data_IF_858180952885
#
_entry.id   IF_858180952885
#
_cell.length_a   1.000
_cell.length_b   1.000
_cell.length_c   1.000
_cell.angle_alpha   90.00
_cell.angle_beta   90.00
_cell.angle_gamma   90.00
#
_symmetry.space_group_name_H-M   'P 1'
#
loop_
_entity.id
_entity.type
_entity.pdbx_description
1 polymer ?
#
# COMPACT_ATOMS: atom_id res chain seq x y z
N UNK A 1 -17.98 19.74 45.82
CA UNK A 1 -18.17 20.05 44.30
C UNK A 1 -16.63 19.46 43.82
N UNK A 2 -16.91 18.43 43.28
CA UNK A 2 -15.46 17.71 42.21
C UNK A 2 -16.41 17.16 41.04
N UNK A 3 -16.30 18.28 39.86
CA UNK A 3 -16.99 17.99 38.49
C UNK A 3 -15.99 16.99 38.01
N UNK A 4 -16.42 15.70 38.39
CA UNK A 4 -15.27 14.70 36.91
C UNK A 4 -15.97 15.17 35.82
N UNK A 5 -15.38 15.59 34.61
CA UNK A 5 -15.98 15.71 33.63
C UNK A 5 -15.93 14.23 32.64
N UNK A 6 -16.75 13.41 32.88
CA UNK A 6 -17.47 12.44 32.01
C UNK A 6 -17.06 13.19 30.48
N UNK A 7 -15.58 12.99 29.99
CA UNK A 7 -15.71 13.43 28.77
C UNK A 7 -16.38 11.59 28.09
N UNK A 8 -17.56 11.61 27.63
CA UNK A 8 -17.57 10.51 27.04
C UNK A 8 -17.01 9.63 25.76
N UNK A 9 -16.64 8.10 26.00
CA UNK A 9 -16.19 7.51 25.50
C UNK A 9 -16.52 7.88 23.62
N UNK A 10 -17.48 8.17 23.51
CA UNK A 10 -17.38 8.39 22.35
C UNK A 10 -16.49 9.43 21.69
N UNK A 11 -16.23 10.69 22.40
CA UNK A 11 -15.32 12.19 22.12
C UNK A 11 -13.64 11.44 21.70
N UNK A 12 -13.33 10.22 21.55
CA UNK A 12 -12.25 9.88 21.31
C UNK A 12 -11.60 9.10 20.42
N UNK A 13 -12.99 9.54 19.41
CA UNK A 13 -12.93 8.77 18.07
C UNK A 13 -12.54 9.47 16.74
N UNK A 14 -11.47 10.06 16.65
CA UNK A 14 -10.90 10.48 15.15
C UNK A 14 -12.61 10.98 14.49
N UNK A 15 -12.82 12.15 14.22
CA UNK A 15 -13.82 12.29 12.91
C UNK A 15 -12.82 12.22 11.66
N UNK A 16 -13.70 11.16 10.90
CA UNK A 16 -12.94 10.90 9.80
C UNK A 16 -13.87 12.22 8.69
N UNK A 17 -12.42 13.04 8.55
CA UNK A 17 -13.65 14.16 7.87
C UNK A 17 -13.67 14.14 6.39
N UNK A 18 -15.26 14.69 5.57
CA UNK A 18 -15.32 14.33 4.73
C UNK A 18 -14.44 14.54 3.44
N UNK A 19 -13.06 14.98 3.80
CA UNK A 19 -12.53 15.26 2.92
C UNK A 19 -11.76 14.07 2.55
N UNK A 20 -11.05 13.49 3.69
CA UNK A 20 -10.21 12.23 4.02
C UNK A 20 -10.88 11.41 3.03
N UNK A 21 -12.63 11.08 3.59
CA UNK A 21 -12.90 10.19 2.60
C UNK A 21 -13.21 10.06 0.87
N UNK A 22 -13.18 11.61 0.89
CA UNK A 22 -13.30 11.78 -0.59
C UNK A 22 -12.09 11.11 -1.11
N UNK A 23 -10.63 11.35 -0.49
CA UNK A 23 -9.27 11.40 -0.89
C UNK A 23 -9.44 9.46 -0.68
N UNK A 24 -9.77 8.69 -0.13
CA UNK A 24 -10.23 7.17 0.12
C UNK A 24 -10.61 6.68 -1.31
N UNK A 25 -11.60 7.52 -1.40
CA UNK A 25 -12.88 6.53 -2.67
C UNK A 25 -12.01 7.27 -3.89
N UNK A 26 -10.99 8.42 -3.80
CA UNK A 26 -10.15 8.34 -5.32
C UNK A 26 -9.09 7.65 -5.24
N UNK A 27 -8.40 7.10 -4.50
CA UNK A 27 -7.31 6.17 -4.29
C UNK A 27 -8.20 4.93 -4.85
N UNK A 28 -9.03 4.62 -4.59
CA UNK A 28 -9.79 3.54 -4.31
C UNK A 28 -10.33 3.45 -6.34
N UNK A 29 -10.91 4.43 -6.17
CA UNK A 29 -11.50 4.56 -8.22
C UNK A 29 -10.09 4.27 -8.72
N UNK A 30 -9.06 5.16 -8.39
CA UNK A 30 -8.02 4.92 -9.25
C UNK A 30 -7.79 3.83 -9.45
N UNK A 31 -7.23 3.03 -8.42
CA UNK A 31 -6.44 1.39 -8.51
C UNK A 31 -7.19 0.83 -9.43
N UNK A 32 -8.35 0.32 -8.91
CA UNK A 32 -9.60 -0.08 -9.78
C UNK A 32 -9.47 -0.31 -11.18
N UNK A 33 -9.60 1.43 -11.43
CA UNK A 33 -9.65 1.85 -12.77
C UNK A 33 -8.39 1.27 -13.34
N UNK A 34 -7.37 1.56 -12.83
CA UNK A 34 -5.61 1.05 -13.69
C UNK A 34 -5.89 -0.23 -14.02
N UNK A 35 -6.46 -1.35 -12.99
CA UNK A 35 -6.34 -2.04 -13.16
C UNK A 35 -7.09 -2.64 -14.05
N UNK A 36 -8.16 -2.53 -14.80
CA UNK A 36 -8.63 -2.92 -15.64
C UNK A 36 -8.52 -1.95 -17.28
N UNK A 37 -7.55 -1.00 -16.91
CA UNK A 37 -7.19 -0.83 -18.30
C UNK A 37 -6.46 -1.42 -19.27
N UNK A 38 -6.84 -1.46 -20.53
CA UNK A 38 -6.41 -1.94 -21.49
C UNK A 38 -5.36 -0.98 -22.45
N UNK A 39 -4.44 -1.76 -23.11
CA UNK A 39 -3.67 -0.92 -24.43
C UNK A 39 -3.53 -1.17 -25.31
N UNK A 40 -3.37 -0.89 -26.29
CA UNK A 40 -2.94 -1.48 -27.66
C UNK A 40 -1.43 -1.45 -28.03
N UNK A 41 -0.92 -2.70 -28.79
CA UNK A 41 0.91 -2.80 -29.00
C UNK A 41 1.38 -1.62 -29.09
N UNK A 42 1.31 -0.62 -29.38
CA UNK A 42 1.87 1.05 -29.71
C UNK A 42 1.93 1.90 -28.59
N UNK A 43 1.37 1.31 -27.33
CA UNK A 43 1.03 2.08 -26.12
C UNK A 43 2.25 1.42 -24.72
N UNK A 44 3.05 0.42 -25.56
CA UNK A 44 3.32 -0.46 -23.92
C UNK A 44 4.43 0.86 -23.08
N UNK A 45 5.05 1.56 -23.40
CA UNK A 45 5.35 2.82 -22.02
C UNK A 45 4.01 3.02 -21.43
N UNK A 46 2.85 3.09 -21.60
CA UNK A 46 1.94 3.63 -20.59
C UNK A 46 1.67 2.20 -20.05
N UNK A 47 1.64 1.19 -20.85
CA UNK A 47 1.15 -0.28 -20.02
C UNK A 47 2.50 -0.07 -18.49
N UNK A 48 3.74 -0.51 -19.06
CA UNK A 48 4.58 -0.21 -18.20
C UNK A 48 5.06 0.41 -16.86
N UNK A 49 4.45 1.67 -17.03
CA UNK A 49 3.96 2.52 -15.88
C UNK A 49 2.73 2.74 -15.41
N UNK A 50 1.83 1.79 -15.77
CA UNK A 50 0.59 1.61 -15.26
C UNK A 50 0.56 -0.02 -13.96
N UNK A 51 1.61 -0.21 -14.93
CA UNK A 51 2.07 -1.95 -13.87
C UNK A 51 2.88 -1.51 -12.95
N UNK A 52 4.09 -0.70 -13.14
CA UNK A 52 5.08 -0.21 -11.82
C UNK A 52 4.02 0.25 -10.83
N UNK A 53 3.17 1.07 -11.46
CA UNK A 53 2.27 1.63 -10.35
C UNK A 53 1.38 0.67 -9.94
N UNK A 54 0.89 -0.29 -10.49
CA UNK A 54 0.15 -1.19 -9.33
C UNK A 54 1.12 -2.25 -9.00
N UNK A 55 2.50 -2.74 -9.01
CA UNK A 55 3.57 -2.78 -8.20
C UNK A 55 3.28 -2.00 -7.07
N UNK A 56 3.92 -0.85 -7.35
CA UNK A 56 3.81 0.18 -5.71
C UNK A 56 2.84 -0.11 -5.19
N UNK A 57 1.29 -0.04 -5.69
CA UNK A 57 0.15 -0.37 -4.73
C UNK A 57 0.19 -1.78 -3.29
N UNK A 58 0.73 -2.42 -4.43
CA UNK A 58 1.12 -3.91 -3.89
C UNK A 58 2.43 -4.05 -2.53
N UNK A 59 3.32 -3.45 -2.59
CA UNK A 59 4.58 -3.27 -2.06
C UNK A 59 4.69 -2.23 -0.97
N UNK A 60 4.01 -1.39 -1.83
CA UNK A 60 4.43 0.24 -0.78
C UNK A 60 5.57 0.82 -1.01
N UNK A 61 6.38 0.23 -2.00
CA UNK A 61 7.83 0.93 -2.08
C UNK A 61 8.12 2.10 -2.99
N UNK A 62 8.88 2.60 -2.55
CA UNK A 62 8.87 4.46 -3.03
C UNK A 62 9.21 4.09 -4.49
N UNK A 63 9.22 5.08 -5.54
CA UNK A 63 9.78 5.38 -6.83
C UNK A 63 10.83 5.30 -6.68
N UNK A 64 12.13 5.36 -5.74
CA UNK A 64 13.60 5.56 -5.54
C UNK A 64 13.80 4.49 -5.57
N UNK A 65 13.18 3.16 -4.54
CA UNK A 65 13.24 2.00 -3.86
C UNK A 65 13.11 1.06 -5.44
N UNK A 66 12.14 1.62 -5.91
CA UNK A 66 11.39 0.21 -6.99
C UNK A 66 12.87 0.58 -8.32
N UNK A 67 12.97 1.48 -8.50
CA UNK A 67 14.20 1.09 -9.97
C UNK A 67 15.35 1.10 -9.40
N UNK A 68 15.49 0.14 -7.87
CA UNK A 68 17.05 0.11 -8.05
C UNK A 68 16.59 -1.80 -7.19
N UNK A 69 15.02 -2.18 -7.06
CA UNK A 69 15.10 -3.42 -6.21
C UNK A 69 15.52 -4.33 -7.27
N UNK A 70 16.30 -5.57 -7.22
CA UNK A 70 16.88 -6.56 -8.39
C UNK A 70 16.41 -7.88 -7.09
N UNK A 71 17.35 -8.59 -8.25
CA UNK A 71 16.98 -10.17 -7.64
C UNK A 71 17.36 -10.54 -6.30
N UNK A 72 18.87 -9.90 -5.65
CA UNK A 72 18.90 -10.37 -4.50
C UNK A 72 17.94 -9.66 -3.07
N UNK A 73 17.09 -8.79 -3.43
CA UNK A 73 16.22 -8.20 -2.53
C UNK A 73 15.19 -9.76 -2.39
N UNK A 74 14.84 -10.17 -3.35
CA UNK A 74 13.94 -11.24 -3.20
C UNK A 74 14.50 -12.37 -2.27
N UNK A 75 13.66 -12.53 -1.20
CA UNK A 75 13.88 -14.12 -0.30
C UNK A 75 12.75 -15.00 -0.57
N UNK A 76 13.10 -16.26 -0.39
CA UNK A 76 11.88 -17.06 0.16
C UNK A 76 11.93 -17.19 1.93
N UNK A 77 10.68 -17.54 2.57
CA UNK A 77 10.40 -18.24 3.75
C UNK A 77 10.28 -19.13 3.69
N UNK A 78 10.79 -20.23 4.56
CA UNK A 78 10.19 -21.45 4.99
C UNK A 78 9.17 -22.45 4.69
N UNK A 79 8.36 -21.51 4.14
CA UNK A 79 6.99 -21.54 3.51
C UNK A 79 6.95 -21.61 1.82
N UNK A 80 8.20 -20.73 1.07
CA UNK A 80 8.48 -20.52 0.38
C UNK A 80 7.59 -19.31 -0.46
N UNK A 81 7.24 -19.03 0.01
CA UNK A 81 6.54 -17.48 0.38
C UNK A 81 7.04 -16.24 -0.42
N UNK A 82 7.54 -15.58 -1.52
CA UNK A 82 8.59 -14.71 -1.64
C UNK A 82 8.31 -13.78 -0.97
N UNK A 83 9.32 -12.69 -0.72
CA UNK A 83 9.43 -11.87 0.14
C UNK A 83 10.18 -10.15 -0.74
N UNK A 84 10.14 -8.88 -0.18
CA UNK A 84 10.75 -8.12 -1.11
C UNK A 84 11.32 -7.53 0.66
N UNK A 85 13.08 -7.46 0.34
CA UNK A 85 13.83 -7.29 1.56
C UNK A 85 14.95 -6.36 0.92
N UNK A 86 14.58 -4.86 1.82
CA UNK A 86 15.28 -4.27 1.21
C UNK A 86 15.50 -2.98 2.26
N UNK A 87 16.94 -1.94 1.96
CA UNK A 87 16.87 -0.55 2.64
C UNK A 87 16.52 -0.01 1.82
N UNK A 88 14.99 1.37 2.27
CA UNK A 88 14.63 2.54 1.77
C UNK A 88 15.76 3.42 1.91
N UNK A 89 15.84 4.02 0.38
CA UNK A 89 16.97 4.39 -0.10
C UNK A 89 16.91 5.93 0.74
N UNK A 90 15.39 6.73 0.87
CA UNK A 90 15.70 7.92 1.97
C UNK A 90 16.27 7.93 2.99
N UNK A 91 16.05 6.82 3.62
CA UNK A 91 16.40 6.84 4.96
C UNK A 91 17.36 5.80 5.93
N UNK A 92 17.78 4.75 4.67
CA UNK A 92 18.33 3.40 5.34
C UNK A 92 17.55 2.63 6.27
N UNK A 93 16.24 2.58 6.56
CA UNK A 93 15.24 2.07 7.48
C UNK A 93 14.76 0.34 6.61
N UNK A 94 15.14 -0.43 7.05
CA UNK A 94 14.71 -1.77 6.51
C UNK A 94 13.39 -2.06 6.30
N UNK A 95 12.72 -2.12 5.12
CA UNK A 95 11.36 -2.66 4.50
C UNK A 95 11.40 -4.10 4.53
N UNK A 96 10.37 -4.93 4.79
CA UNK A 96 10.06 -6.12 4.67
C UNK A 96 8.53 -6.40 3.88
N UNK A 97 8.26 -6.91 3.03
CA UNK A 97 6.93 -7.39 2.52
C UNK A 97 7.01 -7.90 2.13
N UNK A 98 6.36 -8.87 2.48
CA UNK A 98 5.65 -10.28 1.74
C UNK A 98 4.63 -9.94 0.19
N UNK A 99 5.27 -10.73 -0.89
CA UNK A 99 4.44 -10.28 -2.03
C UNK A 99 3.21 -11.17 -2.59
N UNK A 100 2.12 -10.37 -2.84
CA UNK A 100 1.18 -10.67 -2.73
C UNK A 100 1.16 -11.46 -4.66
N UNK A 101 0.03 -12.26 -4.54
CA UNK A 101 0.14 -13.24 -6.12
C UNK A 101 0.02 -11.71 -7.28
N UNK A 102 -0.25 -10.89 -6.95
CA UNK A 102 -0.78 -10.08 -7.64
C UNK A 102 0.95 -9.10 -8.42
N UNK A 103 1.27 -8.94 -7.30
CA UNK A 103 2.66 -8.15 -7.25
C UNK A 103 3.98 -9.38 -7.87
N UNK A 104 3.65 -10.51 -7.33
CA UNK A 104 4.29 -11.68 -7.96
C UNK A 104 4.36 -11.45 -9.95
N UNK A 105 2.50 -11.75 -10.10
CA UNK A 105 2.65 -11.45 -11.79
C UNK A 105 2.93 -10.25 -12.41
N UNK A 106 3.27 -9.04 -11.82
CA UNK A 106 3.53 -7.96 -12.32
C UNK A 106 4.56 -8.32 -12.38
N UNK A 107 5.50 -8.59 -11.56
CA UNK A 107 6.93 -8.63 -11.49
C UNK A 107 7.34 -9.59 -12.75
N UNK A 108 6.89 -10.87 -12.63
CA UNK A 108 7.24 -11.72 -13.89
C UNK A 108 6.73 -11.39 -15.35
N UNK A 109 5.51 -10.23 -15.53
CA UNK A 109 5.07 -9.61 -16.51
C UNK A 109 6.24 -8.98 -16.65
N UNK A 110 6.57 -7.87 -16.78
CA UNK A 110 7.84 -7.08 -16.43
C UNK A 110 9.49 -7.74 -16.47
N UNK A 111 9.78 -8.93 -16.44
CA UNK A 111 10.60 -9.33 -16.28
C UNK A 111 11.36 -9.53 -17.22
N UNK A 112 12.89 -9.17 -17.03
CA UNK A 112 13.74 -9.27 -18.33
C UNK A 112 14.93 -10.39 -17.92
N UNK A 113 15.77 -11.39 -19.02
CA UNK A 113 17.19 -11.86 -18.70
C UNK A 113 18.04 -11.00 -18.81
N UNK A 114 18.14 -9.74 -19.40
CA UNK A 114 18.80 -9.42 -19.86
C UNK A 114 18.99 -7.43 -19.10
N UNK A 115 18.52 -7.72 -17.53
CA UNK A 115 18.24 -6.94 -16.45
C UNK A 115 18.56 -7.52 -15.00
N UNK A 116 19.20 -6.89 -14.51
CA UNK A 116 19.25 -7.20 -12.98
C UNK A 116 18.18 -6.61 -11.86
N UNK A 117 17.78 -5.84 -12.34
CA UNK A 117 16.65 -4.67 -11.57
C UNK A 117 15.43 -5.46 -11.74
N UNK A 118 14.10 -5.74 -10.99
CA UNK A 118 13.03 -6.16 -11.02
C UNK A 118 11.74 -5.95 -12.16
N UNK A 119 12.16 -4.64 -11.93
CA UNK A 119 11.16 -3.80 -12.86
C UNK A 119 12.31 -2.89 -13.57
N UNK A 120 11.47 -2.60 -15.21
CA UNK A 120 12.08 -1.75 -15.92
C UNK A 120 12.58 -0.01 -15.66
N UNK A 121 13.55 0.37 -15.94
CA UNK A 121 13.62 1.59 -15.40
C UNK A 121 12.91 2.90 -16.19
N UNK A 122 12.38 3.46 -15.29
CA UNK A 122 11.65 4.81 -16.62
C UNK A 122 12.44 5.70 -15.44
N UNK A 123 12.64 6.74 -16.16
CA UNK A 123 12.94 8.24 -15.52
C UNK A 123 11.71 8.82 -15.13
N UNK A 124 11.97 9.59 -13.99
CA UNK A 124 10.77 9.99 -13.31
C UNK A 124 9.89 11.02 -13.66
N UNK A 125 10.54 12.14 -14.14
CA UNK A 125 9.83 12.65 -15.23
C UNK A 125 8.71 12.16 -16.06
N UNK A 126 9.84 11.02 -16.99
CA UNK A 126 8.77 10.49 -18.34
C UNK A 126 7.91 9.50 -17.35
N UNK A 127 7.68 8.80 -15.78
CA UNK A 127 6.63 8.43 -15.36
C UNK A 127 5.70 9.19 -14.55
N UNK A 128 5.96 10.36 -14.66
CA UNK A 128 5.19 11.14 -14.09
C UNK A 128 4.23 12.19 -15.02
N UNK A 129 5.28 12.13 -16.48
CA UNK A 129 3.94 12.02 -17.77
C UNK A 129 3.31 10.73 -18.29
N UNK A 130 3.43 9.63 -17.72
CA UNK A 130 3.07 8.44 -17.97
C UNK A 130 1.73 8.26 -17.21
N UNK A 131 1.62 8.40 -15.84
CA UNK A 131 1.11 8.68 -14.85
C UNK A 131 -0.34 9.99 -15.40
N UNK A 132 0.15 11.11 -15.58
CA UNK A 132 -0.98 11.73 -15.98
C UNK A 132 -1.79 11.28 -17.13
N UNK A 133 -0.78 11.10 -18.24
CA UNK A 133 -1.43 10.12 -19.53
C UNK A 133 -2.73 9.26 -18.99
N UNK A 134 -2.49 8.20 -17.85
CA UNK A 134 -3.40 7.13 -17.59
C UNK A 134 -3.76 7.94 -16.67
N UNK A 135 -3.93 8.80 -16.04
CA UNK A 135 -5.40 9.33 -15.29
C UNK A 135 -6.51 10.15 -16.47
N UNK A 136 -5.97 10.52 -17.68
CA UNK A 136 -6.80 10.80 -19.01
C UNK A 136 -7.58 9.94 -19.60
N UNK A 137 -6.56 9.05 -19.87
CA UNK A 137 -7.32 7.81 -20.32
C UNK A 137 -8.38 6.89 -19.41
N UNK A 138 -7.90 7.08 -17.91
CA UNK A 138 -9.00 6.62 -17.09
C UNK A 138 -10.44 7.01 -17.02
N UNK A 139 -10.39 8.58 -17.39
CA UNK A 139 -11.41 8.98 -17.26
C UNK A 139 -11.12 9.63 -15.12
N UNK A 140 -10.12 9.76 -14.66
CA UNK A 140 -9.92 9.99 -13.77
C UNK A 140 -9.43 11.45 -12.80
N UNK A 141 -10.76 12.32 -12.34
CA UNK A 141 -10.55 13.35 -12.31
C UNK A 141 -9.62 14.26 -11.26
N UNK A 142 -8.91 13.03 -10.31
CA UNK A 142 -8.12 13.99 -9.62
C UNK A 142 -7.18 13.29 -10.10
N UNK A 143 -5.68 14.07 -9.29
CA UNK A 143 -4.46 13.87 -9.46
C UNK A 143 -4.05 12.40 -8.48
N UNK A 144 -3.22 11.52 -9.40
CA UNK A 144 -2.54 10.75 -8.52
C UNK A 144 -0.96 10.53 -9.33
N UNK A 145 -0.41 9.98 -8.45
CA UNK A 145 1.33 10.24 -8.00
C UNK A 145 2.02 8.71 -7.42
N UNK A 146 3.24 9.17 -8.12
CA UNK A 146 4.47 7.80 -7.30
C UNK A 146 3.57 7.78 -5.83
N UNK A 147 3.24 8.43 -5.01
CA UNK A 147 3.03 8.72 -3.78
C UNK A 147 1.68 8.43 -3.74
N UNK A 148 0.56 8.39 -4.26
CA UNK A 148 -0.42 7.77 -4.18
C UNK A 148 -0.68 6.13 -4.24
N UNK A 149 0.34 5.60 -4.75
CA UNK A 149 0.53 4.12 -5.51
C UNK A 149 1.17 3.73 -3.65
N UNK A 150 2.06 4.24 -2.72
CA UNK A 150 2.17 3.79 -1.51
C UNK A 150 1.62 3.70 -0.28
N UNK A 151 0.23 5.27 -0.78
CA UNK A 151 -1.02 5.53 -0.01
C UNK A 151 -1.83 4.22 0.09
N UNK A 152 -1.99 3.65 -1.35
CA UNK A 152 -2.76 2.98 -1.67
C UNK A 152 -2.33 1.22 -0.77
N UNK A 153 -0.95 0.94 -1.27
CA UNK A 153 -0.33 -0.11 -0.14
C UNK A 153 -0.79 0.58 1.16
N UNK A 154 -0.69 1.19 1.86
CA UNK A 154 -0.36 1.80 3.30
C UNK A 154 -2.58 1.44 3.47
N UNK A 155 -3.10 1.96 2.99
CA UNK A 155 -4.34 2.45 3.69
C UNK A 155 -5.28 0.87 2.77
N UNK A 156 -5.55 0.79 1.49
CA UNK A 156 -6.70 -0.32 1.00
C UNK A 156 -5.92 -1.35 1.18
N UNK A 157 -4.82 -1.75 0.71
CA UNK A 157 -4.07 -2.88 0.85
C UNK A 157 -3.89 -4.05 2.40
N UNK A 158 -3.72 -2.98 3.33
CA UNK A 158 -2.55 -3.15 4.12
C UNK A 158 -3.86 -3.05 5.62
N UNK A 159 -4.03 -1.00 6.10
CA UNK A 159 -4.72 -1.45 7.39
C UNK A 159 -6.37 -1.07 6.98
N UNK A 160 -6.98 -1.36 5.35
CA UNK A 160 -8.02 -1.66 5.75
C UNK A 160 -8.70 -2.96 5.53
N UNK A 161 -7.47 -3.89 5.53
CA UNK A 161 -7.25 -5.64 5.76
C UNK A 161 -7.05 -5.69 7.31
N UNK A 162 -7.21 -4.97 7.95
CA UNK A 162 -6.71 -5.22 9.64
C UNK A 162 -5.08 -5.88 9.45
N UNK A 163 -4.23 -5.05 9.07
CA UNK A 163 -2.88 -5.33 9.04
C UNK A 163 -2.59 -4.57 10.14
N UNK A 164 -1.94 -4.66 11.57
CA UNK A 164 -1.50 -3.78 12.13
C UNK A 164 -0.66 -2.76 11.95
N UNK A 165 -0.72 -1.46 12.50
CA UNK A 165 -0.16 -0.58 12.09
C UNK A 165 1.23 -0.33 12.19
N UNK A 166 2.00 -0.88 13.14
CA UNK A 166 3.54 -1.43 13.61
C UNK A 166 4.04 -1.87 12.45
N UNK A 167 3.07 -3.26 12.01
CA UNK A 167 3.12 -4.13 11.23
C UNK A 167 3.54 -3.47 9.67
N UNK A 168 2.80 -2.13 9.08
CA UNK A 168 2.65 -1.32 8.24
C UNK A 168 3.64 -0.45 7.94
N UNK A 169 3.98 0.10 9.49
CA UNK A 169 5.09 0.92 9.67
C UNK A 169 6.56 0.15 9.33
N UNK A 170 6.68 -0.88 9.57
CA UNK A 170 7.66 -1.59 9.54
C UNK A 170 8.24 -2.50 7.55
N UNK A 171 6.94 -2.73 7.35
CA UNK A 171 7.21 -3.14 5.69
C UNK A 171 7.17 -1.59 4.83
N UNK A 172 6.87 -0.60 5.32
CA UNK A 172 7.15 0.52 4.73
C UNK A 172 8.54 1.58 5.03
N UNK A 173 9.19 1.10 6.06
CA UNK A 173 10.36 1.42 6.14
C UNK A 173 10.21 3.10 6.78
N UNK A 174 9.49 3.22 7.53
CA UNK A 174 9.43 4.29 8.74
C UNK A 174 9.73 3.89 9.94
N UNK A 175 10.95 5.36 10.54
CA UNK A 175 11.34 5.17 11.32
C UNK A 175 10.86 5.63 12.55
N UNK A 176 9.34 6.22 12.16
CA UNK A 176 8.27 6.25 13.58
C UNK A 176 7.03 5.78 12.94
N UNK A 177 6.28 4.90 13.99
CA UNK A 177 4.81 4.88 13.84
C UNK A 177 4.05 6.20 13.66
N UNK A 178 4.13 7.09 14.00
CA UNK A 178 3.52 8.15 13.69
C UNK A 178 3.64 9.36 12.51
N UNK A 179 4.25 8.48 11.58
CA UNK A 179 4.63 8.33 10.15
C UNK A 179 3.64 7.82 9.30
N UNK A 180 3.22 6.72 10.00
CA UNK A 180 2.59 5.71 9.63
C UNK A 180 0.54 6.12 10.13
N UNK A 181 0.51 7.10 11.42
CA UNK A 181 -0.62 7.03 11.94
C UNK A 181 -1.32 8.11 10.97
N UNK A 182 -0.70 8.95 9.88
CA UNK A 182 -1.52 9.76 8.89
C UNK A 182 -2.60 8.62 8.33
N UNK A 183 -2.01 7.53 8.15
CA UNK A 183 -2.66 6.59 7.04
C UNK A 183 -4.02 5.85 8.09
N UNK A 184 -4.35 5.36 9.18
CA UNK A 184 -4.77 4.72 10.60
C UNK A 184 -6.00 6.27 10.31
N UNK A 185 -7.00 5.22 10.21
CA UNK A 185 -8.44 5.69 10.83
C UNK A 185 -8.77 4.76 11.53
N UNK A 186 -8.98 4.93 13.18
CA UNK A 186 -10.26 4.48 13.71
C UNK A 186 -11.68 4.60 13.54
N UNK A 187 -12.31 3.97 12.82
CA UNK A 187 -14.02 3.99 12.61
C UNK A 187 -14.38 3.25 13.49
N UNK A 188 -15.46 3.61 14.36
CA UNK A 188 -16.11 2.88 15.33
C UNK A 188 -16.51 1.23 14.95
N UNK A 189 -16.51 1.65 13.28
CA UNK A 189 -17.12 0.33 12.85
C UNK A 189 -15.80 -0.70 12.96
N UNK A 190 -14.55 -0.41 12.51
CA UNK A 190 -13.06 -1.16 12.81
C UNK A 190 -13.19 -1.60 14.42
N UNK A 191 -13.59 -0.40 15.38
CA UNK A 191 -12.95 -0.87 16.18
C UNK A 191 -14.18 -2.20 16.80
N UNK A 192 -15.26 -1.96 16.29
CA UNK A 192 -16.44 -3.46 16.64
C UNK A 192 -15.40 -4.58 15.99
N UNK A 193 -15.21 -4.47 15.12
CA UNK A 193 -14.50 -5.42 13.82
C UNK A 193 -13.38 -6.22 15.09
N UNK A 194 -12.29 -5.21 15.13
CA UNK A 194 -11.56 -5.50 16.43
C UNK A 194 -11.73 -6.18 17.51
N UNK A 195 -12.84 -5.65 18.43
CA UNK A 195 -13.13 -6.05 19.33
C UNK A 195 -13.72 -7.39 19.65
N UNK A 196 -14.44 -7.75 18.37
CA UNK A 196 -15.36 -8.75 17.88
C UNK A 196 -14.00 -10.03 17.85
N UNK A 197 -12.79 -9.90 16.52
CA UNK A 197 -11.95 -10.43 16.66
C UNK A 197 -11.22 -11.07 17.88
N UNK A 198 -11.35 -10.12 18.85
CA UNK A 198 -10.72 -10.22 20.29
C UNK A 198 -11.41 -11.21 20.64
N UNK A 199 -12.83 -10.96 21.12
CA UNK A 199 -13.80 -11.72 21.43
C UNK A 199 -13.73 -13.27 20.60
N UNK A 200 -13.57 -13.75 19.74
CA UNK A 200 -13.44 -14.88 18.96
C UNK A 200 -12.25 -15.32 19.58
N UNK A 201 -11.08 -14.85 19.63
CA UNK A 201 -9.63 -15.14 20.11
C UNK A 201 -10.01 -15.95 21.33
N UNK A 202 -10.21 -15.17 22.08
CA UNK A 202 -10.72 -15.54 23.78
C UNK A 202 -11.14 -16.64 24.03
N UNK A 203 -13.08 -16.91 23.27
CA UNK A 203 -13.31 -17.85 23.71
C UNK A 203 -12.75 -19.15 23.08
N UNK A 204 -12.08 -19.11 21.71
CA UNK A 204 -11.08 -20.26 21.14
C UNK A 204 -10.01 -20.62 22.47
N UNK A 205 -9.24 -20.03 23.30
CA UNK A 205 -8.83 -20.24 24.28
C UNK A 205 -9.43 -20.30 25.30
N UNK A 206 -10.62 -20.47 25.78
CA UNK A 206 -11.42 -20.73 27.02
C UNK A 206 -12.47 -22.41 26.89
N UNK A 207 -12.18 -22.68 25.42
CA UNK A 207 -12.47 -24.16 25.31
C UNK A 207 -11.23 -25.24 24.52
N UNK A 208 -9.97 -24.82 25.32
CA UNK A 208 -8.91 -25.68 25.58
C UNK A 208 -8.23 -25.51 27.04
N UNK A 209 -9.38 -25.21 27.79
CA UNK A 209 -8.94 -25.18 29.06
C UNK A 209 -9.61 -26.35 29.35
#
# INVERSE_FOLDING_TARGET
MLGHSNVSMTERYAKVTPQKLFEEFNRFLSFTKLKVLRFEELEEEMETARDIFLFACYTGAAYCDLMELNKSHLVRDDEGCLWLKFNRQKTGVPCRVKLLPEAIRLMEKLHSDGRETLLPYIKYKNYQICLKALRLRAGISFPFTTHTARHTFATLITLEQGVPIETVSKMLGHSNVSMTERYAKVTPQKLFEEFNRFLSFTEDMQMSI
#
